data_IF_412150544492
#
_entry.id   IF_412150544492
#
_cell.length_a   1.000
_cell.length_b   1.000
_cell.length_c   1.000
_cell.angle_alpha   90.00
_cell.angle_beta   90.00
_cell.angle_gamma   90.00
#
_symmetry.space_group_name_H-M   'P 1'
#
loop_
_entity.id
_entity.type
_entity.pdbx_description
1 polymer ?
#
# COMPACT_ATOMS: atom_id res chain seq x y z
N UNK A 1 -9.48 -10.19 4.40
CA UNK A 1 -9.43 -8.64 5.54
C UNK A 1 -8.21 -7.95 5.17
N UNK A 2 -8.43 -6.48 5.08
CA UNK A 2 -7.87 -5.68 4.86
C UNK A 2 -7.96 -4.67 5.83
N UNK A 3 -6.54 -3.63 6.51
CA UNK A 3 -6.78 -2.96 7.39
C UNK A 3 -5.17 -1.87 7.12
N UNK A 4 -5.32 -0.15 7.55
CA UNK A 4 -3.68 -0.16 7.55
C UNK A 4 -4.29 1.36 8.32
N UNK A 5 -2.80 1.78 9.06
CA UNK A 5 -3.11 2.84 9.96
C UNK A 5 -2.09 3.99 8.75
N UNK A 6 -2.63 5.31 9.04
CA UNK A 6 -1.80 6.23 8.97
C UNK A 6 -1.20 7.86 9.94
N UNK A 7 -0.23 7.96 10.13
CA UNK A 7 -0.14 9.19 11.19
C UNK A 7 0.95 9.93 10.09
N UNK A 8 0.48 11.52 10.55
CA UNK A 8 0.94 12.55 10.19
C UNK A 8 1.38 13.66 11.31
N UNK A 9 2.72 14.40 10.64
CA UNK A 9 3.44 15.08 11.61
C UNK A 9 3.58 16.22 10.44
N UNK A 10 2.98 17.77 11.14
CA UNK A 10 3.02 18.89 10.43
C UNK A 10 4.32 19.79 11.31
N UNK A 11 5.72 20.34 10.46
CA UNK A 11 6.34 21.31 11.13
C UNK A 11 6.47 22.33 10.71
N UNK A 12 5.33 23.47 10.51
CA UNK A 12 5.91 24.82 10.29
C UNK A 12 5.17 24.33 8.59
N UNK A 13 6.13 25.17 7.43
CA UNK A 13 5.88 24.61 6.01
C UNK A 13 5.67 23.41 5.58
N UNK A 14 6.38 22.32 6.43
CA UNK A 14 6.75 20.89 5.86
C UNK A 14 5.79 20.16 6.78
N UNK A 15 4.65 19.05 6.09
CA UNK A 15 4.20 17.77 6.25
C UNK A 15 4.94 16.64 5.73
N UNK A 16 4.82 15.34 6.47
CA UNK A 16 5.57 14.22 6.40
C UNK A 16 4.74 13.57 7.35
N UNK A 17 4.15 12.50 5.94
CA UNK A 17 2.53 11.41 6.68
C UNK A 17 3.27 9.94 5.91
N UNK A 18 3.12 8.86 7.17
CA UNK A 18 3.74 7.72 7.11
C UNK A 18 2.45 6.90 6.95
N UNK A 19 2.22 6.20 5.80
CA UNK A 19 1.14 5.10 6.08
C UNK A 19 1.34 3.42 5.83
N UNK A 20 1.01 2.65 6.85
CA UNK A 20 1.15 1.55 6.48
C UNK A 20 -0.36 0.60 6.02
N UNK A 21 -0.48 0.00 4.85
CA UNK A 21 -1.22 -1.59 4.92
C UNK A 21 -0.63 -2.54 4.70
N UNK A 22 -1.70 -3.49 5.32
CA UNK A 22 -1.90 -5.11 5.63
C UNK A 22 -3.17 -5.65 4.53
N UNK A 23 -2.86 -6.51 4.05
CA UNK A 23 -3.95 -7.31 3.42
C UNK A 23 -3.92 -8.65 3.52
N UNK A 24 -4.51 -9.13 3.48
CA UNK A 24 -4.60 -11.22 2.97
C UNK A 24 -6.04 -11.08 2.55
N UNK A 25 -5.92 -11.74 1.60
CA UNK A 25 -6.76 -12.19 0.42
C UNK A 25 -6.64 -13.98 0.73
N UNK A 26 -8.13 -14.49 1.16
CA UNK A 26 -8.12 -16.09 1.33
C UNK A 26 -8.96 -16.83 0.04
N UNK A 27 -8.63 -18.07 -0.66
CA UNK A 27 -9.07 -18.86 -1.00
C UNK A 27 -10.92 -19.03 -1.00
N UNK A 28 -11.54 -18.87 -2.08
CA UNK A 28 -12.87 -18.62 -1.93
C UNK A 28 -13.26 -20.23 -1.68
N UNK A 29 -14.28 -20.86 -0.35
CA UNK A 29 -15.08 -21.85 -0.22
C UNK A 29 -16.15 -21.97 -0.38
N UNK A 30 -16.69 -21.90 -2.13
CA UNK A 30 -18.01 -22.00 -2.22
C UNK A 30 -18.24 -23.37 -2.80
N UNK A 31 -18.70 -24.28 -1.66
CA UNK A 31 -19.51 -25.38 -1.79
C UNK A 31 -20.48 -25.71 -3.03
N UNK A 32 -20.33 -26.41 -4.20
CA UNK A 32 -21.14 -26.65 -5.02
C UNK A 32 -20.63 -26.29 -6.30
N UNK A 33 -19.53 -25.33 -6.19
CA UNK A 33 -19.03 -25.43 -7.86
C UNK A 33 -18.48 -26.12 -8.12
N UNK A 34 -17.57 -27.07 -8.86
CA UNK A 34 -16.87 -28.18 -9.50
C UNK A 34 -15.37 -27.28 -9.67
N UNK A 35 -14.48 -26.53 -9.05
CA UNK A 35 -13.68 -25.77 -8.96
C UNK A 35 -12.02 -26.19 -7.94
N UNK A 36 -11.70 -27.64 -8.80
CA UNK A 36 -10.63 -28.13 -7.47
C UNK A 36 -9.62 -27.99 -8.19
N UNK A 37 -8.69 -26.96 -8.25
CA UNK A 37 -7.56 -26.44 -8.80
C UNK A 37 -6.43 -26.69 -7.07
N UNK A 38 -5.89 -27.97 -7.09
CA UNK A 38 -4.71 -28.32 -6.89
C UNK A 38 -3.63 -27.17 -6.41
N UNK A 39 -3.83 -26.39 -7.50
CA UNK A 39 -2.68 -25.86 -7.48
C UNK A 39 -3.17 -24.25 -7.41
N UNK A 40 -3.69 -23.97 -6.15
CA UNK A 40 -4.07 -22.63 -6.01
C UNK A 40 -4.02 -22.20 -4.63
N UNK A 41 -3.17 -20.98 -4.38
CA UNK A 41 -3.00 -20.93 -3.06
C UNK A 41 -4.13 -20.71 -2.24
N UNK A 42 -3.80 -21.19 -0.77
CA UNK A 42 -4.79 -20.84 0.63
C UNK A 42 -5.15 -19.53 0.64
N UNK A 43 -4.25 -18.33 0.67
CA UNK A 43 -3.68 -17.14 1.05
C UNK A 43 -2.70 -16.49 0.55
N UNK A 44 -3.07 -15.31 0.54
CA UNK A 44 -2.13 -14.22 -0.31
C UNK A 44 -1.87 -12.88 0.73
N UNK A 45 -0.85 -12.80 0.88
CA UNK A 45 -0.83 -11.59 1.69
C UNK A 45 -0.06 -10.42 1.29
N UNK A 46 -0.37 -9.23 1.42
CA UNK A 46 0.34 -8.14 0.88
C UNK A 46 0.63 -7.03 2.42
N UNK A 47 1.81 -6.59 1.89
CA UNK A 47 2.39 -5.77 3.41
C UNK A 47 2.85 -4.24 2.07
N UNK A 48 2.11 -2.82 2.62
CA UNK A 48 3.03 -1.85 2.30
C UNK A 48 2.93 -0.63 2.85
N UNK A 49 4.17 -0.28 2.83
CA UNK A 49 4.50 1.16 3.56
C UNK A 49 4.44 2.56 2.22
N UNK A 50 3.80 3.33 2.56
CA UNK A 50 4.78 4.54 2.34
C UNK A 50 4.36 5.73 3.17
N UNK A 51 5.60 7.10 2.43
CA UNK A 51 5.91 8.09 3.40
C UNK A 51 6.10 9.06 2.06
N UNK A 52 5.02 9.84 2.68
CA UNK A 52 5.20 11.49 1.84
C UNK A 52 5.45 12.00 2.78
N UNK A 53 6.29 13.82 1.91
CA UNK A 53 6.82 14.63 2.42
C UNK A 53 6.19 15.29 1.42
N UNK A 54 5.44 16.74 2.52
CA UNK A 54 4.80 18.05 1.31
C UNK A 54 5.41 19.16 2.14
N UNK A 55 5.51 20.27 1.22
CA UNK A 55 5.73 21.93 1.52
C UNK A 55 4.98 22.48 1.10
N UNK A 56 4.33 23.11 2.07
CA UNK A 56 2.83 24.20 1.93
C UNK A 56 4.36 25.52 1.54
N UNK A 57 3.58 25.93 0.27
CA UNK A 57 4.36 26.90 -0.68
C UNK A 57 3.71 28.34 0.32
N UNK A 58 4.14 29.20 1.07
CA UNK A 58 3.85 30.60 1.32
C UNK A 58 3.86 31.80 0.58
N UNK A 59 2.64 32.16 0.29
CA UNK A 59 2.18 33.04 -0.48
C UNK A 59 1.43 34.58 0.00
N UNK A 60 1.83 35.39 0.19
CA UNK A 60 1.19 36.36 0.74
C UNK A 60 -0.17 36.48 -0.03
N UNK A 61 -1.41 37.08 0.74
CA UNK A 61 -2.74 37.19 0.07
C UNK A 61 -3.24 36.19 -0.59
N UNK A 62 -3.21 34.57 -0.64
CA UNK A 62 -4.01 33.93 -0.86
C UNK A 62 -4.91 33.12 0.26
N UNK A 63 -6.26 32.95 -0.10
CA UNK A 63 -6.90 32.83 0.50
C UNK A 63 -6.97 31.30 0.73
N UNK A 64 -5.91 30.49 0.20
CA UNK A 64 -5.80 28.95 0.88
C UNK A 64 -4.10 28.70 0.41
N UNK A 65 -3.61 28.23 0.85
CA UNK A 65 -2.16 27.99 1.24
C UNK A 65 -2.12 26.56 0.60
N UNK A 66 -1.30 26.57 -1.41
CA UNK A 66 -0.82 25.66 -1.82
C UNK A 66 0.25 24.69 -1.53
N UNK A 67 0.56 23.70 -2.19
CA UNK A 67 1.50 22.38 -1.34
C UNK A 67 1.49 21.64 -2.67
N UNK A 68 2.96 21.14 -2.75
CA UNK A 68 3.64 20.29 -3.50
C UNK A 68 4.16 19.04 -2.32
N UNK A 69 4.05 18.54 -2.90
CA UNK A 69 4.66 16.49 -2.14
C UNK A 69 5.28 15.98 -2.69
N UNK A 70 5.76 15.30 -2.69
CA UNK A 70 6.93 13.62 -2.89
C UNK A 70 6.19 12.40 -2.12
N UNK A 71 5.96 11.34 -2.86
CA UNK A 71 6.38 10.08 -1.79
C UNK A 71 6.94 8.96 -2.53
N UNK A 72 7.10 8.24 -1.58
CA UNK A 72 7.86 6.98 -1.75
C UNK A 72 7.31 6.12 -1.35
N UNK A 73 7.61 4.27 -1.76
CA UNK A 73 6.64 3.21 -0.82
C UNK A 73 6.86 1.68 -1.35
N UNK A 74 7.14 1.23 -0.31
CA UNK A 74 7.17 -0.29 -0.66
C UNK A 74 6.22 -0.91 -0.51
N UNK A 75 5.89 -2.35 -1.45
CA UNK A 75 5.05 -3.30 -1.06
C UNK A 75 5.57 -4.65 -1.33
N UNK A 76 5.17 -5.30 -0.34
CA UNK A 76 5.79 -6.78 -0.29
C UNK A 76 4.98 -7.53 -0.27
N UNK A 77 4.59 -8.87 -1.65
CA UNK A 77 3.79 -9.75 -1.51
C UNK A 77 3.94 -11.07 -1.15
N UNK A 78 3.71 -11.41 -0.12
CA UNK A 78 3.88 -12.82 0.71
C UNK A 78 2.58 -14.32 -0.32
N UNK A 79 3.00 -15.01 -0.96
CA UNK A 79 2.43 -16.11 -1.83
C UNK A 79 3.23 -17.55 -1.04
N UNK A 80 2.36 -17.96 0.07
CA UNK A 80 2.48 -19.44 0.80
C UNK A 80 1.64 -20.24 0.00
N UNK A 81 1.91 -20.24 -1.29
CA UNK A 81 0.84 -21.29 -2.44
C UNK A 81 1.72 -22.71 -2.12
N UNK A 82 0.57 -23.63 -1.97
CA UNK A 82 0.93 -25.00 -1.41
C UNK A 82 1.51 -25.70 -3.47
N UNK A 83 1.02 -24.40 -4.05
CA UNK A 83 1.27 -25.10 -5.77
C UNK A 83 2.80 -25.19 -6.02
N UNK A 84 2.84 -26.29 -6.53
CA UNK A 84 4.53 -26.14 -6.97
C UNK A 84 4.92 -25.39 -8.12
N UNK A 85 4.42 -25.08 -8.73
CA UNK A 85 4.47 -23.64 -9.23
C UNK A 85 4.73 -22.16 -9.09
N UNK A 86 4.55 -21.62 -8.02
CA UNK A 86 4.06 -20.77 -7.40
C UNK A 86 4.46 -20.56 -5.84
N UNK A 87 4.71 -21.77 -4.98
CA UNK A 87 5.13 -21.69 -3.91
C UNK A 87 6.30 -20.98 -3.67
N UNK A 88 6.07 -20.20 -2.24
CA UNK A 88 7.57 -19.81 -1.97
C UNK A 88 7.36 -18.31 -2.47
N UNK A 89 6.84 -17.92 -3.34
CA UNK A 89 6.48 -16.72 -4.16
C UNK A 89 6.86 -15.23 -3.19
N UNK A 90 7.72 -14.67 -3.30
CA UNK A 90 7.84 -13.75 -2.28
C UNK A 90 8.25 -11.92 -3.33
N UNK A 91 7.75 -11.25 -3.34
CA UNK A 91 7.88 -10.23 -4.04
C UNK A 91 8.22 -9.11 -3.71
N UNK A 92 8.72 -7.60 -4.38
CA UNK A 92 9.20 -6.47 -3.78
C UNK A 92 8.80 -5.61 -4.64
N UNK A 93 7.48 -4.08 -4.21
CA UNK A 93 7.57 -3.63 -5.46
C UNK A 93 8.15 -2.36 -4.77
N UNK A 94 8.00 -0.85 -5.56
CA UNK A 94 8.31 0.55 -5.40
C UNK A 94 7.98 1.18 -6.10
N UNK A 95 7.40 2.33 -5.46
CA UNK A 95 5.96 3.44 -5.85
C UNK A 95 7.02 4.85 -5.77
N UNK A 96 6.83 5.43 -6.05
CA UNK A 96 6.78 6.83 -6.19
C UNK A 96 5.92 8.12 -6.63
N UNK A 97 5.78 9.08 -5.91
CA UNK A 97 4.62 9.90 -6.58
C UNK A 97 4.84 11.07 -6.20
N UNK A 98 4.33 11.85 -7.10
CA UNK A 98 4.41 13.69 -6.49
C UNK A 98 2.92 13.91 -6.53
N UNK A 99 2.57 15.31 -6.19
CA UNK A 99 1.27 15.68 -5.70
C UNK A 99 1.35 17.30 -6.03
N UNK A 100 0.18 18.14 -6.09
CA UNK A 100 0.06 19.26 -5.73
C UNK A 100 -0.90 19.64 -5.86
N UNK A 101 -1.42 20.68 -5.01
CA UNK A 101 -2.97 21.09 -5.06
C UNK A 101 -3.28 22.71 -4.25
#
# INVERSE_FOLDING_TARGET
MAGGAAFGYKMDDIRVDVEGLYSQLNKNDVSGATFTPTTVANSVAAFSGLVNVYYDIAIEDMPITPYVGVGVGAAYISNPSEASAVKDQKGFGFAYQAKAG
#
